data_IF_353458962257
#
_entry.id   IF_353458962257
#
_cell.length_a   1.000
_cell.length_b   1.000
_cell.length_c   1.000
_cell.angle_alpha   90.00
_cell.angle_beta   90.00
_cell.angle_gamma   90.00
#
_symmetry.space_group_name_H-M   'P 1'
#
loop_
_entity.id
_entity.type
_entity.pdbx_description
1 polymer ?
#
# COMPACT_ATOMS: atom_id res chain seq x y z
N UNK A 1 5.49 1.18 -9.87
CA UNK A 1 5.42 2.57 -9.15
C UNK A 1 6.25 1.95 -7.54
N UNK A 2 6.73 3.19 -6.66
CA UNK A 2 7.24 2.92 -5.73
C UNK A 2 6.49 3.56 -4.31
N UNK A 3 6.23 3.01 -3.57
CA UNK A 3 5.28 4.18 -2.37
C UNK A 3 5.59 3.26 -0.70
N UNK A 4 5.92 3.94 0.00
CA UNK A 4 5.44 3.67 1.33
C UNK A 4 5.25 3.00 2.03
N UNK A 5 5.31 2.26 2.73
CA UNK A 5 3.92 1.69 3.84
C UNK A 5 3.15 2.94 4.52
N UNK A 6 1.87 3.08 3.73
CA UNK A 6 0.96 4.66 4.27
C UNK A 6 0.31 3.52 5.66
N UNK A 7 0.44 3.97 6.69
CA UNK A 7 -0.38 3.06 8.17
C UNK A 7 0.97 3.31 9.59
N UNK A 8 1.73 4.24 9.46
CA UNK A 8 2.46 3.77 10.37
C UNK A 8 1.72 4.80 11.21
N UNK A 9 1.04 4.20 12.09
CA UNK A 9 0.77 5.03 13.58
C UNK A 9 -0.11 5.88 13.56
N UNK A 10 -0.07 7.32 12.77
CA UNK A 10 -0.33 8.56 12.95
C UNK A 10 -1.46 8.96 12.73
N UNK A 11 -2.43 7.94 11.73
CA UNK A 11 -3.72 8.18 11.04
C UNK A 11 -4.37 7.06 11.50
N UNK A 12 -3.86 6.07 12.02
CA UNK A 12 -4.67 4.95 12.81
C UNK A 12 -5.11 3.75 11.23
N UNK A 13 -4.22 4.47 10.14
CA UNK A 13 -4.87 3.94 8.92
C UNK A 13 -3.80 2.13 9.14
N UNK A 14 -4.66 1.06 9.27
CA UNK A 14 -3.50 -0.66 9.01
C UNK A 14 -3.55 -0.90 7.50
N UNK A 15 -2.23 -1.24 7.50
CA UNK A 15 -2.36 -1.78 6.13
C UNK A 15 -3.01 -2.65 5.07
N UNK A 16 -3.58 -3.07 6.48
CA UNK A 16 -4.67 -4.54 6.24
C UNK A 16 -5.90 -3.88 5.68
N UNK A 17 -6.28 -2.75 5.38
CA UNK A 17 -7.20 -1.77 4.83
C UNK A 17 -6.85 -1.29 3.47
N UNK A 18 -5.63 -0.90 3.36
CA UNK A 18 -4.59 -0.17 2.19
C UNK A 18 -4.58 -1.18 1.32
N UNK A 19 -3.79 -2.16 1.60
CA UNK A 19 -3.33 -3.55 0.42
C UNK A 19 -4.34 -4.03 -0.54
N UNK A 20 -5.81 -4.45 -0.46
CA UNK A 20 -6.60 -4.47 -0.92
C UNK A 20 -7.58 -3.45 -1.78
N UNK A 21 -7.63 -2.17 -1.45
CA UNK A 21 -7.57 -1.49 -2.42
C UNK A 21 -6.51 -0.78 -3.53
N UNK A 22 -5.11 -1.03 -3.43
CA UNK A 22 -4.05 -1.03 -4.14
C UNK A 22 -3.92 -2.28 -4.68
N UNK A 23 -4.07 -3.67 -4.36
CA UNK A 23 -3.94 -4.52 -5.39
C UNK A 23 -5.61 -4.47 -6.56
N UNK A 24 -6.59 -3.96 -6.14
CA UNK A 24 -7.85 -3.57 -7.10
C UNK A 24 -7.47 -2.20 -7.96
N UNK A 25 -7.01 -1.61 -7.26
CA UNK A 25 -6.41 -0.34 -8.47
C UNK A 25 -5.09 -0.31 -9.70
N UNK A 26 -4.72 -1.10 -9.02
CA UNK A 26 -3.08 -1.19 -9.70
C UNK A 26 -3.17 -2.27 -10.06
N UNK A 27 -2.88 -3.50 -8.84
CA UNK A 27 -1.95 -4.58 -9.15
C UNK A 27 -2.88 -5.84 -10.04
N UNK A 28 -3.60 -5.65 -9.77
CA UNK A 28 -5.30 -6.69 -10.72
C UNK A 28 -4.63 -5.86 -12.50
N UNK A 29 -4.47 -4.29 -12.43
CA UNK A 29 -4.50 -3.91 -13.81
C UNK A 29 -3.27 -4.02 -14.33
N UNK A 30 -1.94 -5.17 -13.97
CA UNK A 30 -0.84 -5.50 -14.13
C UNK A 30 0.15 -4.24 -13.82
N UNK A 31 -0.52 -3.29 -12.92
CA UNK A 31 0.37 -2.08 -13.18
C UNK A 31 1.45 -2.75 -11.71
N UNK A 32 2.46 -3.08 -11.24
CA UNK A 32 4.03 -3.39 -10.78
C UNK A 32 4.07 -2.09 -9.77
N UNK A 33 4.15 -2.38 -8.27
CA UNK A 33 4.12 -1.96 -7.20
C UNK A 33 4.67 -2.74 -6.13
N UNK A 34 5.86 -1.60 -5.97
CA UNK A 34 6.61 -1.88 -4.93
C UNK A 34 6.44 -1.47 -3.60
N UNK A 35 6.25 -1.97 -2.18
CA UNK A 35 6.29 -1.28 -0.75
C UNK A 35 6.97 -1.40 -0.02
N UNK A 36 7.78 0.15 0.43
CA UNK A 36 9.34 0.16 1.45
C UNK A 36 8.46 0.28 2.62
N UNK A 37 8.87 -0.68 3.45
CA UNK A 37 8.45 -0.38 4.71
C UNK A 37 9.63 0.28 5.25
N UNK A 38 9.57 1.86 5.77
CA UNK A 38 10.33 2.42 6.43
C UNK A 38 9.97 2.33 8.28
N UNK A 39 10.21 1.38 8.48
CA UNK A 39 10.63 0.96 10.05
C UNK A 39 11.56 2.10 10.92
#
# INVERSE_FOLDING_TARGET
MHLPRIGCGLAGGRWDRIEPLVAAELTDRGIPVTVYDTG
#
